data_IF_751370020981
#
_entry.id   IF_751370020981
#
_cell.length_a   1.000
_cell.length_b   1.000
_cell.length_c   1.000
_cell.angle_alpha   90.00
_cell.angle_beta   90.00
_cell.angle_gamma   90.00
#
_symmetry.space_group_name_H-M   'P 1'
#
loop_
_entity.id
_entity.type
_entity.pdbx_description
1 polymer ?
#
# COMPACT_ATOMS: atom_id res chain seq x y z
N UNK A 1 12.97 -15.08 2.48
CA UNK A 1 13.10 -14.95 3.72
C UNK A 1 14.36 -16.38 3.92
N UNK A 2 15.16 -16.01 4.69
CA UNK A 2 16.25 -17.14 5.13
C UNK A 2 16.33 -17.36 6.36
N UNK A 3 16.36 -18.45 6.55
CA UNK A 3 16.23 -18.89 8.02
C UNK A 3 17.93 -19.98 8.01
N UNK A 4 18.27 -19.27 9.07
CA UNK A 4 19.99 -19.95 9.49
C UNK A 4 19.87 -21.04 10.35
N UNK A 5 20.54 -21.74 10.46
CA UNK A 5 21.04 -23.08 11.40
C UNK A 5 22.56 -23.26 11.25
N UNK A 6 23.10 -23.82 12.24
CA UNK A 6 24.50 -24.09 12.63
C UNK A 6 24.83 -25.26 11.58
N UNK A 7 26.28 -25.80 11.36
CA UNK A 7 26.47 -27.26 10.78
C UNK A 7 26.63 -28.03 10.72
N UNK A 8 26.24 -28.42 12.48
CA UNK A 8 25.24 -29.42 13.11
C UNK A 8 24.18 -30.02 12.31
N UNK A 9 23.42 -29.63 11.41
CA UNK A 9 22.05 -29.19 11.05
C UNK A 9 22.41 -29.47 9.98
N UNK A 10 21.29 -30.34 9.22
CA UNK A 10 21.13 -30.26 7.64
C UNK A 10 20.71 -29.13 7.34
N UNK A 11 21.07 -29.04 5.66
CA UNK A 11 20.56 -27.53 4.92
C UNK A 11 18.70 -27.20 4.82
N UNK A 12 18.36 -27.96 5.06
CA UNK A 12 16.48 -28.13 4.95
C UNK A 12 16.12 -27.98 6.31
N UNK A 13 16.89 -28.08 7.56
CA UNK A 13 16.25 -28.41 9.18
C UNK A 13 15.71 -26.62 9.45
N UNK A 14 15.86 -25.58 8.58
CA UNK A 14 15.03 -24.67 8.96
C UNK A 14 14.04 -24.14 8.03
N UNK A 15 13.66 -25.10 7.17
CA UNK A 15 12.58 -25.13 5.85
C UNK A 15 11.21 -24.80 6.12
N UNK A 16 10.77 -25.77 7.19
CA UNK A 16 9.62 -25.39 8.18
C UNK A 16 9.13 -24.10 8.90
N UNK A 17 10.07 -23.76 9.63
CA UNK A 17 10.25 -22.22 10.39
C UNK A 17 10.12 -21.42 9.47
N UNK A 18 11.37 -21.26 8.31
CA UNK A 18 11.29 -20.09 6.94
C UNK A 18 9.78 -20.06 6.52
N UNK A 19 9.27 -21.01 6.55
CA UNK A 19 7.86 -21.18 5.21
C UNK A 19 7.05 -20.39 6.42
N UNK A 20 6.77 -20.74 7.93
CA UNK A 20 5.61 -20.36 8.51
C UNK A 20 6.17 -18.47 8.32
N UNK A 21 7.09 -18.45 8.15
CA UNK A 21 7.74 -16.70 8.20
C UNK A 21 7.20 -16.20 6.59
N UNK A 22 7.50 -16.87 5.80
CA UNK A 22 6.92 -16.70 4.04
C UNK A 22 5.35 -16.32 4.27
N UNK A 23 4.66 -17.04 4.77
CA UNK A 23 3.51 -17.86 4.83
C UNK A 23 2.76 -15.99 5.48
N UNK A 24 3.56 -16.11 6.47
CA UNK A 24 3.09 -14.66 7.61
C UNK A 24 3.28 -13.14 6.77
N UNK A 25 4.82 -13.32 6.25
CA UNK A 25 4.82 -12.32 5.34
C UNK A 25 4.34 -12.03 4.30
N UNK A 26 3.83 -12.99 3.43
CA UNK A 26 3.18 -12.79 2.13
C UNK A 26 4.68 -13.07 1.26
N UNK A 27 5.60 -13.78 1.13
CA UNK A 27 6.67 -13.40 0.27
C UNK A 27 7.11 -15.00 -0.41
N UNK A 28 7.30 -15.17 -1.52
CA UNK A 28 7.20 -16.88 -2.49
C UNK A 28 8.87 -17.00 -2.22
N UNK A 29 9.95 -16.57 -1.99
CA UNK A 29 10.96 -17.23 -2.30
C UNK A 29 11.57 -17.09 -0.46
N UNK A 30 12.03 -18.72 -0.32
CA UNK A 30 12.05 -19.17 1.07
C UNK A 30 13.23 -20.08 0.95
N UNK A 31 14.30 -19.54 2.20
CA UNK A 31 15.76 -19.96 2.14
C UNK A 31 15.99 -20.80 3.16
N UNK A 32 16.30 -21.81 3.15
CA UNK A 32 17.13 -22.26 4.59
C UNK A 32 18.61 -22.93 4.36
N UNK A 33 19.32 -22.48 5.07
CA UNK A 33 20.99 -22.75 5.42
C UNK A 33 21.10 -23.17 6.62
N UNK A 34 22.51 -23.97 6.38
CA UNK A 34 23.49 -24.49 7.36
C UNK A 34 24.66 -23.79 7.69
N UNK A 35 25.04 -22.57 6.52
CA UNK A 35 26.28 -22.23 6.32
C UNK A 35 27.46 -22.46 5.18
N UNK A 36 26.71 -24.08 4.72
CA UNK A 36 27.56 -24.95 3.73
C UNK A 36 26.73 -24.98 1.93
N UNK A 37 25.49 -24.53 2.34
CA UNK A 37 24.79 -24.28 1.68
C UNK A 37 23.21 -23.99 1.74
N UNK A 38 22.52 -23.66 0.35
CA UNK A 38 21.27 -23.15 0.59
C UNK A 38 19.74 -24.39 0.00
N UNK A 39 19.02 -24.53 0.62
CA UNK A 39 17.66 -24.71 -0.04
C UNK A 39 16.80 -23.92 0.05
N UNK A 40 16.59 -23.90 -1.43
CA UNK A 40 15.29 -22.89 -2.03
C UNK A 40 13.88 -23.74 -1.93
N UNK A 41 12.95 -23.29 -1.43
CA UNK A 41 11.45 -23.59 -1.44
C UNK A 41 11.31 -22.22 -2.60
N UNK A 42 10.86 -22.60 -4.05
CA UNK A 42 9.66 -21.35 -4.81
C UNK A 42 8.45 -21.72 -4.44
N UNK A 43 7.35 -21.07 -4.04
CA UNK A 43 6.08 -20.90 -3.59
C UNK A 43 5.41 -20.09 -4.89
N UNK A 44 5.80 -19.58 -5.97
CA UNK A 44 5.70 -19.29 -6.95
C UNK A 44 4.33 -19.82 -7.67
N UNK A 45 4.60 -21.16 -7.55
CA UNK A 45 4.28 -22.30 -8.50
C UNK A 45 4.82 -22.34 -9.81
N UNK A 46 5.50 -21.63 -10.37
CA UNK A 46 5.86 -21.01 -11.76
C UNK A 46 7.43 -22.30 -11.99
N UNK A 47 8.46 -22.26 -11.11
CA UNK A 47 9.62 -23.42 -10.95
C UNK A 47 9.22 -24.35 -11.20
N UNK A 48 10.21 -25.02 -12.20
CA UNK A 48 9.80 -26.70 -12.53
C UNK A 48 10.24 -27.70 -11.39
N UNK A 49 11.34 -26.74 -10.29
CA UNK A 49 11.51 -27.45 -9.16
C UNK A 49 10.74 -27.05 -7.75
N UNK A 50 10.10 -27.40 -6.73
CA UNK A 50 9.62 -26.60 -5.62
C UNK A 50 10.89 -26.27 -4.83
N UNK A 51 11.51 -27.05 -4.86
CA UNK A 51 12.63 -27.26 -3.71
C UNK A 51 13.85 -27.43 -4.85
N UNK A 52 15.11 -26.56 -4.73
CA UNK A 52 16.56 -26.80 -4.89
C UNK A 52 17.49 -26.69 -4.02
N UNK A 53 18.47 -27.81 -4.07
CA UNK A 53 19.39 -27.39 -2.89
C UNK A 53 20.56 -26.35 -4.38
N UNK A 54 21.19 -25.29 -3.56
CA UNK A 54 21.90 -24.21 -4.16
C UNK A 54 23.50 -24.64 -3.29
N UNK A 55 24.47 -24.58 -3.52
CA UNK A 55 25.84 -23.95 -3.27
C UNK A 55 25.50 -22.50 -2.98
N UNK A 56 26.68 -22.00 -2.14
CA UNK A 56 26.82 -20.44 -1.85
C UNK A 56 26.79 -19.88 -2.64
N UNK A 57 27.27 -20.61 -3.94
CA UNK A 57 28.05 -19.21 -5.31
C UNK A 57 26.72 -18.97 -5.93
N UNK A 58 25.81 -20.39 -5.74
CA UNK A 58 24.51 -20.12 -6.69
C UNK A 58 23.12 -19.32 -6.10
N UNK A 59 23.59 -18.53 -5.13
CA UNK A 59 22.41 -18.20 -4.63
C UNK A 59 21.92 -16.58 -5.20
N UNK A 60 20.63 -16.68 -5.77
CA UNK A 60 20.25 -15.73 -6.82
C UNK A 60 20.70 -14.36 -6.03
N UNK A 61 20.18 -13.56 -7.15
CA UNK A 61 20.91 -11.88 -6.77
C UNK A 61 19.64 -11.58 -6.85
N UNK A 62 19.57 -10.12 -5.89
CA UNK A 62 18.27 -9.25 -5.54
C UNK A 62 17.29 -9.06 -6.96
N UNK A 63 18.65 -8.80 -8.41
CA UNK A 63 17.83 -8.50 -9.36
C UNK A 63 17.49 -9.95 -10.32
N UNK A 64 17.83 -11.19 -9.66
CA UNK A 64 17.03 -12.07 -10.52
C UNK A 64 15.84 -12.68 -9.80
N UNK A 65 15.78 -12.29 -8.37
CA UNK A 65 14.97 -12.52 -7.32
C UNK A 65 13.51 -11.52 -7.87
N UNK A 66 14.15 -10.30 -8.01
CA UNK A 66 12.96 -9.43 -8.36
C UNK A 66 12.45 -9.91 -9.90
N UNK A 67 13.26 -10.17 -10.54
CA UNK A 67 12.76 -10.42 -12.36
C UNK A 67 11.56 -11.82 -11.70
N UNK A 68 11.94 -12.78 -11.10
CA UNK A 68 11.31 -13.74 -11.19
C UNK A 68 9.82 -13.15 -9.93
N UNK A 69 9.82 -12.60 -9.26
CA UNK A 69 8.61 -11.27 -8.59
C UNK A 69 7.74 -10.91 -9.88
N UNK A 70 8.23 -10.53 -10.55
CA UNK A 70 7.83 -9.55 -11.25
C UNK A 70 6.97 -10.34 -12.28
N UNK A 71 7.66 -11.53 -12.65
CA UNK A 71 6.80 -12.39 -13.68
C UNK A 71 5.37 -13.43 -12.78
N UNK A 72 6.10 -14.06 -11.61
CA UNK A 72 4.84 -14.37 -10.45
C UNK A 72 3.57 -13.12 -10.33
N UNK A 73 3.54 -11.87 -9.83
CA UNK A 73 2.50 -11.16 -9.73
C UNK A 73 2.23 -10.30 -10.94
N UNK A 74 2.88 -10.69 -12.22
CA UNK A 74 2.22 -10.12 -14.08
C UNK A 74 2.54 -8.66 -13.68
N UNK A 75 3.75 -8.05 -13.11
CA UNK A 75 3.99 -6.62 -13.54
C UNK A 75 4.81 -6.68 -14.78
N UNK A 76 4.28 -6.16 -15.62
CA UNK A 76 4.53 -6.56 -17.04
C UNK A 76 5.19 -5.53 -18.04
N UNK A 77 4.55 -4.17 -17.07
CA UNK A 77 5.26 -2.81 -17.80
C UNK A 77 6.26 -2.14 -16.58
N UNK A 78 6.98 -1.42 -17.28
CA UNK A 78 8.04 -0.61 -16.99
C UNK A 78 7.62 0.56 -15.66
N UNK A 79 6.49 0.58 -15.92
CA UNK A 79 5.48 1.51 -15.33
C UNK A 79 4.96 1.06 -13.84
N UNK A 80 4.77 -0.08 -14.21
CA UNK A 80 3.85 -0.88 -12.55
C UNK A 80 5.26 -1.72 -12.23
N UNK A 81 6.12 -1.94 -12.60
CA UNK A 81 7.48 -2.47 -11.80
C UNK A 81 7.96 -0.90 -11.21
N UNK A 82 8.14 -0.01 -11.66
CA UNK A 82 8.29 1.01 -10.43
C UNK A 82 7.67 1.92 -9.83
N UNK A 83 6.43 1.59 -9.78
CA UNK A 83 5.47 1.39 -8.67
C UNK A 83 5.44 0.56 -7.51
N UNK A 84 5.83 -0.33 -7.56
CA UNK A 84 5.85 -1.09 -6.94
C UNK A 84 7.47 -1.25 -6.62
N UNK A 85 8.42 -0.85 -6.84
CA UNK A 85 9.76 -0.81 -6.36
C UNK A 85 10.03 1.07 -5.73
N UNK A 86 8.52 1.25 -5.83
CA UNK A 86 9.00 2.89 -4.86
C UNK A 86 9.13 2.91 -3.10
N UNK A 87 10.11 3.13 -2.71
CA UNK A 87 9.98 2.79 -1.21
C UNK A 87 9.14 3.67 -0.49
N UNK A 88 8.97 3.24 1.00
CA UNK A 88 8.17 3.34 2.13
C UNK A 88 9.01 4.88 2.00
N UNK A 89 7.91 5.91 2.57
CA UNK A 89 8.46 6.97 3.36
C UNK A 89 9.22 6.23 4.66
N UNK A 90 10.66 6.94 4.91
CA UNK A 90 11.08 7.06 5.74
C UNK A 90 11.60 8.32 6.37
N UNK A 91 11.90 8.75 7.68
CA UNK A 91 11.85 10.27 7.69
C UNK A 91 13.20 9.65 8.85
N UNK A 92 13.91 8.69 8.82
CA UNK A 92 15.17 8.68 9.39
C UNK A 92 15.03 8.31 10.93
N UNK A 93 13.75 7.99 11.58
CA UNK A 93 13.17 7.97 12.87
C UNK A 93 13.44 6.09 13.18
N UNK A 94 13.60 5.07 12.29
CA UNK A 94 13.59 4.29 12.13
C UNK A 94 12.04 3.18 12.38
N UNK A 95 11.17 4.11 12.16
CA UNK A 95 9.74 3.94 12.02
C UNK A 95 9.61 3.14 10.48
N UNK A 96 9.37 1.91 10.75
CA UNK A 96 9.18 1.15 9.27
C UNK A 96 7.61 0.91 9.50
N UNK A 97 6.89 0.11 8.32
CA UNK A 97 5.56 -0.51 8.39
C UNK A 97 6.27 -1.96 9.08
N UNK A 98 5.04 -1.84 10.31
CA UNK A 98 5.06 -3.13 10.90
C UNK A 98 4.64 -4.66 9.63
N UNK A 99 5.07 -5.73 9.85
CA UNK A 99 4.69 -7.18 8.62
C UNK A 99 3.42 -6.55 7.92
N UNK A 100 2.17 -6.46 9.07
CA UNK A 100 0.78 -6.46 8.54
C UNK A 100 0.56 -5.21 7.62
N UNK A 101 1.14 -4.27 8.25
CA UNK A 101 1.01 -2.57 7.42
C UNK A 101 2.03 -2.68 6.17
N UNK A 102 2.82 -3.19 6.11
CA UNK A 102 3.65 -3.72 4.88
C UNK A 102 3.02 -4.51 3.71
N UNK A 103 2.47 -5.78 4.32
CA UNK A 103 1.72 -6.84 3.52
C UNK A 103 0.21 -5.89 2.68
N UNK A 104 -0.54 -5.01 3.53
CA UNK A 104 -1.33 -4.18 2.93
C UNK A 104 -1.26 -3.08 1.97
N UNK A 105 0.12 -2.68 2.23
CA UNK A 105 0.73 -1.34 1.46
C UNK A 105 1.05 -2.15 0.17
N UNK A 106 2.09 -3.27 0.10
CA UNK A 106 2.72 -3.51 -0.89
C UNK A 106 1.05 -4.19 -1.09
N UNK A 107 0.38 -4.79 -1.49
CA UNK A 107 -0.64 -5.71 -1.79
C UNK A 107 -1.80 -4.59 -3.14
N UNK A 108 -1.84 -3.14 -1.88
CA UNK A 108 -2.75 -1.92 -2.53
C UNK A 108 -1.62 -1.59 -3.50
N UNK A 109 -0.64 -1.14 -3.51
CA UNK A 109 0.13 -1.14 -4.46
C UNK A 109 0.59 -1.60 -5.57
N UNK A 110 0.31 -2.38 -5.50
CA UNK A 110 0.46 -3.83 -6.73
C UNK A 110 -1.00 -4.20 -7.21
N UNK A 111 -1.90 -3.85 -6.44
CA UNK A 111 -3.28 -3.67 -7.24
C UNK A 111 -3.60 -2.77 -8.07
N UNK A 112 -2.88 -1.77 -7.42
CA UNK A 112 -3.23 -0.21 -8.22
C UNK A 112 -2.28 -0.07 -9.60
N UNK A 113 -1.14 -0.81 -9.46
CA UNK A 113 -0.18 -0.71 -10.53
C UNK A 113 -0.42 -1.65 -11.70
N UNK A 114 -1.53 -2.62 -11.42
CA UNK A 114 -1.88 -3.38 -12.88
C UNK A 114 -3.65 -2.88 -12.55
N UNK A 115 -3.78 -1.87 -12.62
CA UNK A 115 -4.96 -1.01 -13.08
C UNK A 115 -6.09 -1.66 -12.32
N UNK A 116 -6.62 -2.11 -11.01
CA UNK A 116 -7.04 -2.73 -10.35
C UNK A 116 -7.61 -1.48 -9.93
N UNK A 117 -9.52 -1.27 -10.41
CA UNK A 117 -9.95 0.10 -9.79
C UNK A 117 -10.21 0.41 -8.64
N UNK A 118 -10.80 -1.04 -7.56
CA UNK A 118 -10.90 -0.75 -6.45
C UNK A 118 -10.62 -1.42 -5.56
N UNK A 119 -10.01 -1.25 -4.42
CA UNK A 119 -9.31 -1.81 -3.62
C UNK A 119 -9.94 -2.10 -2.05
N UNK A 120 -10.43 -3.34 -1.33
CA UNK A 120 -11.18 -2.78 0.39
C UNK A 120 -9.93 -3.44 1.10
N UNK A 121 -9.13 -2.45 2.09
CA UNK A 121 -8.43 -3.04 2.98
C UNK A 121 -9.31 -3.33 4.40
N UNK A 122 -9.31 -4.23 4.87
CA UNK A 122 -9.80 -4.87 6.27
C UNK A 122 -8.78 -4.71 7.61
N UNK A 123 -9.01 -3.64 8.40
CA UNK A 123 -7.52 -3.43 9.39
C UNK A 123 -8.10 -2.94 10.67
N UNK A 124 -7.81 -3.98 12.00
CA UNK A 124 -8.56 -3.34 12.82
C UNK A 124 -8.13 -2.66 13.38
N UNK A 125 -8.90 -1.69 14.16
CA UNK A 125 -8.68 -0.61 15.39
C UNK A 125 -7.35 -0.60 15.90
N UNK A 126 -6.58 0.82 15.94
CA UNK A 126 -5.53 0.39 16.37
C UNK A 126 -4.41 0.19 15.77
N UNK A 127 -4.41 -0.26 14.48
CA UNK A 127 -3.51 -1.23 13.47
C UNK A 127 -2.62 -0.18 12.85
N UNK A 128 -3.01 1.20 12.80
CA UNK A 128 -2.30 2.33 12.12
C UNK A 128 -2.83 2.42 10.44
N UNK A 129 -4.12 2.49 10.62
CA UNK A 129 -4.63 2.44 9.39
C UNK A 129 -4.52 4.02 8.64
N UNK A 130 -4.70 4.56 9.29
CA UNK A 130 -4.05 6.04 8.88
C UNK A 130 -2.80 5.99 8.25
N UNK A 131 -1.41 5.46 9.02
CA UNK A 131 -0.07 5.46 8.58
C UNK A 131 -0.10 4.50 7.59
N UNK A 132 -0.56 3.51 7.26
CA UNK A 132 -1.24 2.56 6.21
C UNK A 132 -1.43 2.94 4.92
N UNK A 133 -2.39 3.94 5.03
CA UNK A 133 -2.95 5.02 3.66
C UNK A 133 -2.24 6.20 3.64
N UNK A 134 -1.43 6.56 4.34
CA UNK A 134 0.16 7.59 3.78
C UNK A 134 0.72 6.41 3.45
N UNK A 135 1.47 6.14 3.54
CA UNK A 135 2.17 5.04 2.81
C UNK A 135 2.01 4.27 1.55
N UNK A 136 0.62 4.41 1.60
CA UNK A 136 -0.12 3.70 -0.31
C UNK A 136 0.11 5.22 -0.70
N UNK A 137 -0.76 6.29 -0.62
CA UNK A 137 -0.67 7.41 -1.17
C UNK A 137 0.33 7.81 -1.64
N UNK A 138 1.64 7.84 -0.30
CA UNK A 138 3.30 8.37 -0.59
C UNK A 138 3.94 7.85 -2.11
N UNK A 139 3.49 6.40 -1.77
CA UNK A 139 4.60 5.64 -2.97
C UNK A 139 3.65 5.66 -4.44
N UNK A 140 2.52 5.84 -4.55
CA UNK A 140 1.63 6.14 -5.44
C UNK A 140 1.88 7.56 -6.20
N UNK A 141 1.99 8.64 -4.63
CA UNK A 141 2.21 9.95 -5.85
C UNK A 141 3.75 10.29 -5.82
N UNK A 142 4.54 9.61 -5.25
CA UNK A 142 6.36 9.59 -5.86
C UNK A 142 6.30 8.97 -6.69
N UNK A 143 6.00 7.76 -6.85
CA UNK A 143 6.32 7.15 -8.50
C UNK A 143 5.31 7.56 -9.67
N UNK A 144 4.73 9.10 -9.33
CA UNK A 144 3.87 9.62 -10.06
C UNK A 144 2.79 9.16 -11.02
N UNK A 145 2.58 7.74 -10.44
CA UNK A 145 1.17 6.90 -10.80
C UNK A 145 -0.24 7.59 -10.47
N UNK A 146 -0.36 8.12 -9.50
CA UNK A 146 -1.42 8.93 -9.25
C UNK A 146 -0.94 10.44 -8.44
N UNK A 147 -1.50 11.61 -9.07
CA UNK A 147 -1.37 12.57 -8.85
C UNK A 147 -1.90 13.63 -7.75
N UNK A 148 -3.12 13.71 -8.15
CA UNK A 148 -4.47 14.07 -7.69
C UNK A 148 -4.73 12.97 -6.85
N UNK A 149 -4.98 13.15 -5.69
CA UNK A 149 -5.30 12.11 -4.46
C UNK A 149 -6.49 12.87 -3.35
N UNK A 150 -8.14 12.15 -3.90
CA UNK A 150 -8.60 12.58 -2.68
C UNK A 150 -8.30 11.92 -1.22
N UNK A 151 -8.43 12.06 -0.12
CA UNK A 151 -8.57 11.54 1.02
C UNK A 151 -9.66 11.89 1.89
N UNK A 152 -10.61 10.72 1.90
CA UNK A 152 -11.83 11.29 2.77
C UNK A 152 -12.13 10.75 4.43
N UNK A 153 -12.10 11.46 5.33
CA UNK A 153 -12.40 10.79 6.77
C UNK A 153 -13.22 10.97 7.14
N UNK A 154 -13.52 10.39 8.44
CA UNK A 154 -14.66 10.73 8.98
C UNK A 154 -15.37 11.62 10.65
N UNK A 155 -13.92 12.16 10.91
CA UNK A 155 -13.81 13.49 11.92
C UNK A 155 -12.99 14.24 11.73
N UNK A 156 -13.72 15.60 12.37
CA UNK A 156 -12.42 17.08 11.95
C UNK A 156 -11.24 16.45 12.52
N UNK A 157 -10.86 15.74 14.09
CA UNK A 157 -10.14 15.20 14.49
C UNK A 157 -8.81 14.82 13.87
N UNK A 158 -9.52 13.71 13.28
CA UNK A 158 -8.80 12.92 12.53
C UNK A 158 -8.08 13.38 11.17
N UNK A 159 -8.90 14.69 10.18
CA UNK A 159 -8.52 15.04 9.20
C UNK A 159 -7.07 16.02 9.76
N UNK A 160 -7.71 16.84 10.91
CA UNK A 160 -6.72 17.71 11.20
C UNK A 160 -4.96 16.59 12.37
N UNK A 161 -5.44 15.96 12.57
CA UNK A 161 -4.00 15.14 13.13
C UNK A 161 -3.62 14.03 12.24
N UNK A 162 -4.23 13.88 11.14
CA UNK A 162 -3.63 13.39 9.76
C UNK A 162 -2.52 14.23 9.30
N UNK A 163 -3.17 15.31 8.96
CA UNK A 163 -2.64 16.34 8.27
C UNK A 163 -1.06 16.88 9.15
N UNK A 164 -1.07 16.71 10.36
CA UNK A 164 -0.20 17.20 11.18
C UNK A 164 1.30 16.69 11.51
N UNK A 165 0.53 15.26 11.37
CA UNK A 165 1.18 14.03 11.53
C UNK A 165 1.43 13.35 10.45
N UNK A 166 0.94 12.27 10.22
CA UNK A 166 1.56 11.13 8.92
C UNK A 166 1.44 12.11 7.98
N UNK A 167 0.91 12.53 7.67
CA UNK A 167 0.68 13.52 5.97
C UNK A 167 1.46 14.64 6.44
N UNK A 168 1.92 15.28 7.20
CA UNK A 168 3.29 16.14 7.26
C UNK A 168 4.45 16.47 6.20
N UNK A 169 4.36 14.83 5.43
CA UNK A 169 5.71 15.07 4.61
C UNK A 169 5.31 15.61 3.08
N UNK A 170 3.97 15.60 3.10
CA UNK A 170 3.21 16.20 1.57
C UNK A 170 3.61 17.47 1.40
N UNK A 171 3.86 17.96 2.29
CA UNK A 171 4.03 19.53 2.79
C UNK A 171 3.43 20.41 1.64
N UNK A 172 3.49 21.35 0.80
CA UNK A 172 3.25 22.29 -0.11
C UNK A 172 2.23 21.79 -1.48
N UNK A 173 2.41 20.54 -1.27
CA UNK A 173 1.60 19.30 -2.68
C UNK A 173 -0.01 19.04 -2.10
N UNK A 174 -0.12 19.50 -0.46
CA UNK A 174 -1.15 18.56 0.46
C UNK A 174 -2.20 20.03 0.92
N UNK A 175 -3.28 19.81 0.77
CA UNK A 175 -4.27 21.42 0.72
C UNK A 175 -5.53 20.24 1.72
N UNK A 176 -6.34 21.00 2.91
CA UNK A 176 -7.36 20.67 3.88
C UNK A 176 -9.02 21.22 3.25
N UNK A 177 -9.77 20.27 2.28
CA UNK A 177 -10.94 21.20 2.05
C UNK A 177 -11.69 22.08 3.28
N UNK A 178 -11.67 23.32 3.53
CA UNK A 178 -11.98 23.67 4.48
C UNK A 178 -13.25 25.01 4.67
N UNK A 179 -13.39 25.15 3.04
CA UNK A 179 -14.40 26.53 2.75
C UNK A 179 -14.70 26.60 1.88
N UNK A 180 -15.96 27.27 0.97
CA UNK A 180 -16.45 27.01 -0.39
C UNK A 180 -15.61 27.34 -1.24
N UNK A 181 -14.44 27.68 -1.43
CA UNK A 181 -13.59 27.85 -2.08
C UNK A 181 -12.41 27.13 -2.41
N UNK A 182 -12.47 26.21 -3.73
CA UNK A 182 -10.79 24.97 -3.90
C UNK A 182 -10.43 25.66 -4.97
N UNK A 183 -8.82 25.58 -3.98
CA UNK A 183 -7.72 25.63 -5.07
C UNK A 183 -7.18 24.32 -5.66
N UNK A 184 -7.00 24.35 -6.74
CA UNK A 184 -6.70 23.54 -7.84
C UNK A 184 -5.11 22.98 -7.97
N UNK A 185 -4.29 24.06 -7.65
CA UNK A 185 -3.26 24.12 -7.46
C UNK A 185 -2.55 22.73 -7.37
N UNK A 186 -3.41 22.33 -6.02
CA UNK A 186 -2.51 21.39 -4.73
C UNK A 186 -2.77 19.79 -5.76
N UNK A 187 -1.83 18.65 -5.22
CA UNK A 187 -1.95 17.86 -5.73
C UNK A 187 -3.12 16.60 -4.55
N UNK A 188 -2.93 16.87 -3.54
CA UNK A 188 -3.35 15.87 -2.29
C UNK A 188 -4.48 16.84 -1.52
N UNK A 189 -5.38 16.25 -1.46
CA UNK A 189 -6.78 16.92 -0.59
C UNK A 189 -7.58 15.96 0.42
N UNK A 190 -7.24 17.00 1.27
CA UNK A 190 -8.18 15.91 2.51
C UNK A 190 -9.31 16.40 2.87
N UNK A 191 -9.96 15.63 3.13
CA UNK A 191 -11.76 16.37 3.02
C UNK A 191 -12.54 15.38 4.44
N UNK A 192 -13.43 16.22 4.97
CA UNK A 192 -14.51 14.95 5.73
C UNK A 192 -15.27 14.58 5.03
N UNK A 193 -16.14 13.75 5.26
CA UNK A 193 -17.63 13.36 4.27
C UNK A 193 -18.28 14.59 4.30
N UNK A 194 -18.71 15.00 5.89
CA UNK A 194 -20.01 15.97 6.00
C UNK A 194 -19.26 17.59 5.27
N UNK A 195 -17.69 17.89 5.17
CA UNK A 195 -17.56 19.05 4.14
C UNK A 195 -18.41 18.63 2.63
N UNK A 196 -18.42 17.31 2.56
CA UNK A 196 -18.27 17.30 1.16
C UNK A 196 -20.08 16.92 1.09
N UNK A 197 -20.91 16.43 2.04
CA UNK A 197 -22.48 16.00 2.01
C UNK A 197 -23.63 16.82 3.04
N UNK A 198 -22.68 18.46 3.16
CA UNK A 198 -23.28 19.06 4.49
C UNK A 198 -24.53 20.14 3.65
N UNK A 199 -25.50 20.92 4.36
CA UNK A 199 -26.69 20.93 4.40
C UNK A 199 -26.71 21.98 2.57
N UNK A 200 -28.20 21.53 1.90
CA UNK A 200 -28.44 21.72 0.86
C UNK A 200 -27.16 23.02 -0.07
N UNK A 201 -26.55 23.96 1.02
CA UNK A 201 -26.03 24.55 0.15
C UNK A 201 -24.55 24.33 0.36
N UNK A 202 -23.81 23.63 1.12
CA UNK A 202 -22.97 22.58 1.19
C UNK A 202 -22.62 21.60 0.62
N UNK A 203 -23.47 21.02 -0.10
CA UNK A 203 -23.57 19.75 -0.97
C UNK A 203 -22.94 19.52 -1.90
N UNK A 204 -22.25 20.55 -2.36
CA UNK A 204 -21.85 20.37 -3.53
C UNK A 204 -20.33 20.66 -3.75
N UNK A 205 -19.43 20.95 -2.91
CA UNK A 205 -18.16 21.44 -3.18
C UNK A 205 -17.23 20.29 -3.82
N UNK A 206 -17.46 18.80 -4.08
CA UNK A 206 -16.71 17.75 -4.76
C UNK A 206 -17.11 18.26 -6.14
N UNK A 207 -18.10 18.65 -6.89
CA UNK A 207 -19.07 19.00 -8.03
C UNK A 207 -18.30 19.98 -8.55
N UNK A 208 -17.35 20.80 -7.59
CA UNK A 208 -16.34 22.23 -8.83
C UNK A 208 -15.29 21.14 -9.09
N UNK A 209 -14.89 20.16 -8.58
CA UNK A 209 -14.10 19.12 -9.58
C UNK A 209 -14.59 18.91 -10.39
N UNK A 210 -14.24 18.38 -11.88
CA UNK A 210 -14.41 18.15 -13.02
C UNK A 210 -14.41 15.94 -12.43
N UNK A 211 -15.15 15.45 -13.18
CA UNK A 211 -15.49 14.32 -12.86
C UNK A 211 -14.13 13.11 -12.70
N UNK A 212 -13.59 13.81 -13.67
CA UNK A 212 -11.54 12.83 -13.95
C UNK A 212 -11.09 13.77 -13.29
N UNK A 213 -10.92 14.62 -12.14
CA UNK A 213 -10.29 15.51 -11.81
C UNK A 213 -9.24 14.63 -11.08
N UNK A 214 -9.84 13.53 -9.79
CA UNK A 214 -9.21 12.62 -9.04
C UNK A 214 -8.41 11.90 -9.59
N UNK A 215 -7.27 11.05 -9.30
CA UNK A 215 -6.77 9.76 -9.90
C UNK A 215 -7.25 8.49 -9.16
N UNK A 216 -7.16 9.02 -7.59
CA UNK A 216 -7.38 8.52 -6.85
C UNK A 216 -8.14 8.68 -5.92
N UNK A 217 -9.18 8.17 -5.33
CA UNK A 217 -9.48 8.45 -3.53
C UNK A 217 -9.73 7.20 -2.69
N UNK A 218 -9.51 8.04 -1.64
CA UNK A 218 -9.28 7.19 -0.19
C UNK A 218 -10.65 7.34 0.33
N UNK A 219 -10.77 6.23 1.60
CA UNK A 219 -11.77 6.29 2.16
C UNK A 219 -11.44 5.94 3.33
N UNK A 220 -11.54 6.44 4.30
CA UNK A 220 -11.11 6.20 6.09
C UNK A 220 -12.26 5.77 6.30
N UNK A 221 -12.13 4.57 7.25
CA UNK A 221 -13.79 4.26 8.36
C UNK A 221 -14.90 4.23 7.49
N UNK A 222 -15.25 3.50 5.88
CA UNK A 222 -15.85 3.55 5.06
C UNK A 222 -17.63 2.31 5.66
N UNK A 223 -17.25 1.90 6.89
CA UNK A 223 -18.25 1.28 7.55
C UNK A 223 -18.85 1.94 9.03
N UNK A 224 -18.00 3.13 9.13
CA UNK A 224 -19.22 3.97 10.18
C UNK A 224 -19.40 4.64 9.46
N UNK A 225 -21.00 4.73 9.94
CA UNK A 225 -21.87 6.11 9.40
C UNK A 225 -23.24 5.41 10.04
N UNK A 226 -24.07 6.70 9.68
CA UNK A 226 -25.65 6.27 9.24
C UNK A 226 -26.02 6.16 7.99
N UNK A 227 -26.92 5.52 7.43
CA UNK A 227 -27.28 5.44 6.31
C UNK A 227 -27.51 6.63 5.46
N UNK A 228 -27.11 7.89 5.82
CA UNK A 228 -27.27 8.92 5.16
C UNK A 228 -25.64 9.62 5.01
N UNK A 229 -24.49 8.54 6.10
CA UNK A 229 -23.15 9.06 5.48
C UNK A 229 -22.58 8.04 4.72
N UNK A 230 -23.62 6.87 4.49
CA UNK A 230 -23.09 5.72 3.75
C UNK A 230 -23.32 6.25 1.82
N UNK A 231 -24.96 6.85 2.11
CA UNK A 231 -25.30 7.66 0.88
C UNK A 231 -24.41 7.91 0.12
N UNK A 232 -23.70 9.53 1.34
CA UNK A 232 -22.51 10.38 0.56
C UNK A 232 -21.50 10.45 0.01
N UNK A 233 -20.30 9.33 0.66
CA UNK A 233 -19.45 9.09 0.09
C UNK A 233 -19.52 7.73 -1.17
N UNK A 234 -20.50 7.24 -1.65
CA UNK A 234 -21.27 6.49 -2.43
C UNK A 234 -21.69 7.63 -3.62
N UNK A 235 -22.41 8.32 -3.14
CA UNK A 235 -22.58 9.53 -4.19
C UNK A 235 -20.75 9.94 -4.65
N UNK A 236 -20.18 10.76 -3.88
CA UNK A 236 -18.88 10.81 -4.59
C UNK A 236 -18.53 10.40 -5.08
N UNK A 237 -18.12 8.81 -4.71
CA UNK A 237 -17.51 7.63 -6.14
C UNK A 237 -18.46 7.80 -7.06
N UNK A 238 -19.64 7.45 -7.09
CA UNK A 238 -20.15 7.94 -8.12
C UNK A 238 -20.04 8.89 -9.26
N UNK A 239 -20.11 9.93 -8.89
CA UNK A 239 -19.28 11.72 -9.57
C UNK A 239 -18.17 11.08 -10.44
N UNK A 240 -16.85 10.51 -9.17
CA UNK A 240 -15.87 10.72 -9.86
C UNK A 240 -15.65 8.97 -10.82
N UNK A 241 -16.28 8.17 -10.81
CA UNK A 241 -15.99 7.22 -11.20
C UNK A 241 -16.40 7.23 -13.34
#
# INVERSE_FOLDING_TARGET
VIEAKDNSHSVGAGMQQALNYAETLGVPFVFSSNGDAFLLHDRTGRAEKTEQELSLAEFPSPAELWQRYCQWKGLESADARHTVEMPYYDDGTGRAPRYYQANAINNTVEAVAKGQPRILLVMATGTGKTYTAFQIIWRLWKSGTKKRILFLADRNILVDQTKNNDFKPFGAAMTKISKRQIDKSYEIYLSLYQAVTGSEEEQNIYRQFSPDFFDLIVIDECHRGSAAEDSAWREILAYFS
#
